data_IF_909993600624
#
_entry.id   IF_909993600624
#
_cell.length_a   1.000
_cell.length_b   1.000
_cell.length_c   1.000
_cell.angle_alpha   90.00
_cell.angle_beta   90.00
_cell.angle_gamma   90.00
#
_symmetry.space_group_name_H-M   'P 1'
#
loop_
_entity.id
_entity.type
_entity.pdbx_description
1 polymer ?
#
# COMPACT_ATOMS: atom_id res chain seq x y z
N UNK A 1 -29.77 -45.16 54.17
CA UNK A 1 -29.62 -43.67 53.45
C UNK A 1 -28.63 -44.05 52.75
N UNK A 2 -28.60 -44.15 51.51
CA UNK A 2 -27.36 -44.11 50.95
C UNK A 2 -26.88 -43.12 49.62
N UNK A 3 -26.39 -42.68 49.98
CA UNK A 3 -25.33 -41.63 49.24
C UNK A 3 -25.13 -41.44 48.51
N UNK A 4 -25.71 -41.09 47.40
CA UNK A 4 -25.87 -41.38 45.45
C UNK A 4 -23.50 -40.56 45.25
N UNK A 5 -23.03 -42.01 45.07
CA UNK A 5 -21.94 -41.48 44.50
C UNK A 5 -22.00 -40.87 43.41
N UNK A 6 -21.35 -40.15 43.59
CA UNK A 6 -20.92 -39.39 42.48
C UNK A 6 -19.97 -39.85 41.21
N UNK A 7 -20.40 -39.68 39.80
CA UNK A 7 -19.76 -40.63 38.84
C UNK A 7 -18.53 -39.73 39.05
N UNK A 8 -17.39 -39.96 38.83
CA UNK A 8 -16.18 -39.36 38.63
C UNK A 8 -15.38 -39.88 37.54
N UNK A 9 -15.44 -38.71 35.98
CA UNK A 9 -14.84 -39.29 35.12
C UNK A 9 -13.51 -39.44 34.83
N UNK A 10 -13.08 -40.87 34.06
CA UNK A 10 -11.81 -40.49 33.96
C UNK A 10 -10.83 -39.48 33.41
N UNK A 11 -9.94 -38.99 34.67
CA UNK A 11 -8.82 -37.91 33.99
C UNK A 11 -8.26 -38.27 32.93
N UNK A 12 -8.40 -37.90 31.23
CA UNK A 12 -7.46 -38.03 29.95
C UNK A 12 -6.33 -37.85 30.77
N UNK A 13 -4.93 -39.09 30.26
CA UNK A 13 -4.00 -39.11 29.98
C UNK A 13 -3.20 -38.11 29.34
N UNK A 14 -2.57 -37.07 30.51
CA UNK A 14 -2.17 -35.77 29.65
C UNK A 14 -1.02 -36.12 29.29
N UNK A 15 -1.38 -36.59 28.19
CA UNK A 15 0.28 -36.22 27.11
C UNK A 15 0.76 -35.02 26.90
N UNK A 16 1.98 -34.75 26.83
CA UNK A 16 2.50 -33.77 26.52
C UNK A 16 2.45 -32.53 25.66
N UNK A 17 2.76 -31.28 25.90
CA UNK A 17 2.10 -30.49 24.92
C UNK A 17 2.27 -30.77 23.58
N UNK A 18 1.43 -31.03 22.80
CA UNK A 18 0.69 -31.13 21.38
C UNK A 18 1.68 -29.85 20.33
N UNK A 19 2.95 -29.74 20.36
CA UNK A 19 3.69 -29.14 19.96
C UNK A 19 3.96 -29.42 18.33
N UNK A 20 2.69 -29.53 17.92
CA UNK A 20 2.81 -29.87 16.74
C UNK A 20 2.49 -28.97 15.68
N UNK A 21 2.99 -28.36 15.27
CA UNK A 21 2.81 -26.45 14.63
C UNK A 21 1.32 -27.26 13.49
N UNK A 22 1.79 -28.07 12.28
CA UNK A 22 0.93 -28.65 11.46
C UNK A 22 -0.82 -28.56 12.28
N UNK A 23 -0.94 -28.90 13.26
CA UNK A 23 -2.08 -28.74 13.88
C UNK A 23 -3.04 -27.71 14.32
N UNK A 24 -2.40 -26.52 14.50
CA UNK A 24 -2.63 -25.56 14.80
C UNK A 24 -3.79 -24.67 13.54
N UNK A 25 -3.31 -24.82 11.90
CA UNK A 25 -3.87 -24.34 10.94
C UNK A 25 -5.36 -25.58 10.68
N UNK A 26 -6.47 -24.86 11.49
CA UNK A 26 -7.61 -25.65 11.13
C UNK A 26 -7.78 -25.82 9.50
N UNK A 27 -8.13 -26.70 9.04
CA UNK A 27 -8.82 -26.89 7.77
C UNK A 27 -9.91 -25.91 7.65
N UNK A 28 -9.43 -25.28 6.73
CA UNK A 28 -11.07 -24.47 6.01
C UNK A 28 -12.37 -25.32 5.65
N UNK A 29 -12.33 -26.60 5.43
CA UNK A 29 -13.83 -27.09 5.32
C UNK A 29 -14.30 -27.70 6.73
N UNK A 30 -13.73 -27.33 8.27
CA UNK A 30 -13.81 -28.16 9.04
C UNK A 30 -15.15 -27.31 9.55
N UNK A 31 -15.58 -26.49 9.15
CA UNK A 31 -17.23 -25.94 9.28
C UNK A 31 -18.22 -26.57 8.80
N UNK A 32 -18.07 -27.08 7.29
CA UNK A 32 -19.31 -28.20 6.96
C UNK A 32 -19.12 -28.74 7.49
N UNK A 33 -20.15 -28.63 8.51
CA UNK A 33 -20.59 -29.95 9.25
C UNK A 33 -21.90 -30.58 8.39
N UNK A 34 -21.18 -32.20 8.35
CA UNK A 34 -22.19 -33.12 7.54
C UNK A 34 -23.49 -33.26 8.43
N UNK A 35 -24.45 -32.79 7.85
CA UNK A 35 -26.35 -33.11 7.61
C UNK A 35 -26.30 -33.87 6.82
N UNK A 36 -26.22 -35.33 7.23
CA UNK A 36 -26.84 -36.47 6.61
C UNK A 36 -28.21 -36.25 6.00
N UNK A 37 -28.75 -37.09 5.11
CA UNK A 37 -30.11 -36.97 4.59
C UNK A 37 -31.00 -35.59 4.27
N UNK A 38 -31.19 -35.42 2.42
CA UNK A 38 -32.62 -35.48 2.28
C UNK A 38 -32.02 -35.32 0.74
N UNK A 39 -33.22 -35.42 -0.17
CA UNK A 39 -33.03 -35.63 -1.49
C UNK A 39 -32.76 -34.28 -2.25
N UNK A 40 -32.87 -34.84 -3.41
CA UNK A 40 -32.25 -34.48 -4.99
C UNK A 40 -33.05 -32.91 -4.98
N UNK A 41 -32.73 -31.06 -4.97
CA UNK A 41 -33.16 -29.93 -4.76
C UNK A 41 -33.64 -30.01 -6.18
N UNK A 42 -34.73 -28.68 -6.16
CA UNK A 42 -35.36 -28.57 -7.53
C UNK A 42 -34.40 -27.19 -7.92
N UNK A 43 -34.19 -27.48 -9.24
CA UNK A 43 -33.33 -26.32 -10.00
C UNK A 43 -33.06 -24.74 -9.45
N UNK A 44 -31.88 -24.31 -8.60
CA UNK A 44 -31.57 -23.31 -8.14
C UNK A 44 -31.99 -22.68 -9.20
N UNK A 45 -32.46 -21.25 -8.90
CA UNK A 45 -32.17 -19.59 -9.92
C UNK A 45 -31.59 -19.01 -9.20
N UNK A 46 -30.15 -19.11 -9.65
CA UNK A 46 -29.10 -18.27 -9.21
C UNK A 46 -29.13 -17.14 -9.01
N UNK A 47 -29.25 -16.70 -7.77
CA UNK A 47 -29.23 -15.47 -6.66
C UNK A 47 -28.12 -14.51 -7.42
N UNK A 48 -27.86 -12.88 -7.68
CA UNK A 48 -27.02 -12.47 -8.53
C UNK A 48 -26.06 -12.11 -7.22
N UNK A 49 -26.49 -11.86 -5.86
CA UNK A 49 -25.52 -11.55 -4.57
C UNK A 49 -24.67 -13.22 -4.59
N UNK A 50 -24.87 -13.82 -4.73
CA UNK A 50 -23.68 -15.15 -4.07
C UNK A 50 -22.53 -15.20 -5.04
N UNK A 51 -22.81 -14.41 -6.15
CA UNK A 51 -21.85 -14.12 -6.56
C UNK A 51 -20.45 -13.05 -6.16
N UNK A 52 -21.38 -12.00 -5.45
CA UNK A 52 -20.56 -10.98 -4.76
C UNK A 52 -19.52 -11.69 -3.76
N UNK A 53 -19.83 -12.57 -3.09
CA UNK A 53 -19.40 -13.13 -2.04
C UNK A 53 -18.25 -14.38 -2.77
N UNK A 54 -18.43 -14.72 -3.60
CA UNK A 54 -17.20 -15.54 -4.89
C UNK A 54 -16.06 -14.48 -4.76
N UNK A 55 -16.62 -13.18 -5.64
CA UNK A 55 -15.76 -12.22 -5.82
C UNK A 55 -14.66 -12.14 -4.47
N UNK A 56 -15.69 -11.94 -3.36
CA UNK A 56 -14.30 -11.10 -1.99
C UNK A 56 -13.80 -12.24 -1.70
N UNK A 57 -14.15 -13.50 -1.76
CA UNK A 57 -13.44 -15.14 -1.46
C UNK A 57 -12.44 -15.19 -2.15
N UNK A 58 -12.76 -15.31 -3.82
CA UNK A 58 -11.57 -14.89 -4.40
C UNK A 58 -10.58 -14.06 -4.70
N UNK A 59 -10.79 -13.15 -3.54
CA UNK A 59 -9.91 -11.97 -4.19
C UNK A 59 -9.07 -12.10 -2.66
N UNK A 60 -9.93 -12.44 -2.00
CA UNK A 60 -8.89 -13.11 -0.81
C UNK A 60 -8.12 -13.83 -0.90
N UNK A 61 -8.33 -15.11 -1.15
CA UNK A 61 -7.65 -16.38 -1.74
C UNK A 61 -6.80 -16.05 -2.63
N UNK A 62 -6.69 -14.87 -4.08
CA UNK A 62 -5.69 -14.97 -4.35
C UNK A 62 -4.34 -13.79 -3.75
N UNK A 63 -4.56 -12.92 -2.88
CA UNK A 63 -3.69 -12.58 -1.88
C UNK A 63 -2.88 -12.63 -1.29
N UNK A 64 -3.93 -14.07 -0.64
CA UNK A 64 -2.83 -15.08 0.25
C UNK A 64 -2.17 -15.63 -0.61
N UNK A 65 -2.26 -16.35 -1.80
CA UNK A 65 -1.32 -17.08 -2.82
C UNK A 65 -0.17 -15.95 -3.17
N UNK A 66 -0.11 -14.74 -3.15
CA UNK A 66 0.56 -14.18 -3.52
C UNK A 66 1.86 -13.77 -2.20
N UNK A 67 0.99 -13.77 -1.37
CA UNK A 67 1.68 -13.44 0.22
C UNK A 67 2.54 -14.83 0.32
N UNK A 68 2.08 -15.88 0.14
CA UNK A 68 2.72 -17.08 0.45
C UNK A 68 4.42 -17.38 -0.45
N UNK A 69 3.72 -17.03 -2.13
CA UNK A 69 4.74 -16.67 -3.08
C UNK A 69 6.09 -16.34 -2.63
N UNK A 70 6.05 -14.65 -2.16
CA UNK A 70 7.00 -14.16 -1.77
C UNK A 70 7.78 -14.52 -0.68
N UNK A 71 6.81 -15.28 0.77
CA UNK A 71 7.20 -15.47 1.41
C UNK A 71 8.49 -17.02 1.08
N UNK A 72 7.84 -17.75 0.62
CA UNK A 72 8.74 -19.11 -0.22
C UNK A 72 9.98 -18.31 -1.38
N UNK A 73 10.10 -17.52 -2.06
CA UNK A 73 10.94 -16.85 -2.48
C UNK A 73 12.00 -15.92 -1.16
N UNK A 74 11.34 -15.27 -0.56
CA UNK A 74 12.48 -14.49 0.04
C UNK A 74 13.30 -15.79 0.91
N UNK A 75 12.41 -17.04 1.29
CA UNK A 75 13.00 -17.78 1.92
C UNK A 75 14.15 -18.75 1.25
N UNK A 76 13.92 -18.41 -0.01
CA UNK A 76 14.43 -19.30 -1.25
C UNK A 76 16.48 -18.12 -1.04
N UNK A 77 16.25 -16.64 -0.89
CA UNK A 77 16.87 -15.83 -1.25
C UNK A 77 17.71 -16.47 0.61
N UNK A 78 17.10 -16.16 1.70
CA UNK A 78 17.73 -16.28 2.48
C UNK A 78 18.82 -17.59 2.57
N UNK A 79 18.00 -18.79 2.29
CA UNK A 79 18.96 -20.01 2.31
C UNK A 79 20.68 -19.83 1.49
N UNK A 80 19.96 -19.02 0.27
CA UNK A 80 21.56 -18.64 -0.95
C UNK A 80 22.33 -18.03 -0.05
N UNK A 81 21.70 -17.04 0.40
CA UNK A 81 23.09 -15.99 1.66
C UNK A 81 23.32 -16.89 2.54
N UNK A 82 22.70 -17.54 2.81
CA UNK A 82 23.17 -18.45 5.04
C UNK A 82 23.88 -19.36 4.00
N UNK A 83 24.36 -20.07 2.73
CA UNK A 83 24.97 -21.05 2.07
C UNK A 83 26.16 -20.34 1.30
N UNK A 84 26.06 -19.21 1.60
CA UNK A 84 27.09 -18.71 0.45
C UNK A 84 28.01 -17.88 1.23
N UNK A 85 27.90 -17.73 2.71
CA UNK A 85 29.03 -16.91 3.66
C UNK A 85 30.13 -18.28 4.10
N UNK A 86 30.72 -19.10 3.68
CA UNK A 86 31.94 -20.18 3.88
C UNK A 86 32.67 -19.71 2.60
N UNK A 87 33.34 -18.72 2.17
CA UNK A 87 34.39 -18.43 1.90
C UNK A 87 35.20 -16.77 1.83
N UNK A 88 35.70 -17.36 2.87
CA UNK A 88 36.49 -15.71 2.57
C UNK A 88 37.83 -16.05 2.19
N UNK A 89 37.79 -15.83 0.55
CA UNK A 89 38.46 -14.93 -0.12
C UNK A 89 38.31 -14.37 -1.20
N UNK A 90 38.81 -13.46 -1.94
CA UNK A 90 38.24 -12.13 -3.12
C UNK A 90 37.03 -11.13 -3.14
N UNK A 91 38.06 -9.86 -2.57
CA UNK A 91 37.59 -8.89 -2.86
C UNK A 91 37.01 -8.21 -3.50
N UNK A 92 37.70 -8.52 -5.02
CA UNK A 92 37.88 -8.00 -5.80
C UNK A 92 36.74 -7.94 -7.23
N UNK A 93 35.99 -9.06 -7.37
CA UNK A 93 34.99 -9.98 -8.28
C UNK A 93 33.62 -9.34 -7.79
N UNK A 94 33.43 -8.90 -6.91
CA UNK A 94 31.67 -8.95 -6.38
C UNK A 94 31.59 -7.80 -7.18
N UNK A 95 31.75 -6.43 -7.56
CA UNK A 95 31.02 -5.60 -7.44
C UNK A 95 30.45 -5.30 -9.14
N UNK A 96 30.92 -5.97 -9.69
CA UNK A 96 30.93 -6.53 -11.03
C UNK A 96 29.66 -7.47 -11.44
N UNK A 97 29.86 -8.13 -10.57
CA UNK A 97 28.54 -8.85 -10.44
C UNK A 97 27.26 -8.49 -9.89
N UNK A 98 27.51 -7.83 -9.44
CA UNK A 98 26.22 -7.09 -8.66
C UNK A 98 25.37 -5.59 -9.25
N UNK A 99 26.48 -4.84 -10.02
CA UNK A 99 26.37 -4.22 -11.27
C UNK A 99 25.63 -4.94 -12.42
N UNK A 100 26.29 -6.25 -12.82
CA UNK A 100 25.05 -6.96 -13.73
C UNK A 100 24.16 -7.66 -13.79
N UNK A 101 23.92 -7.65 -11.75
CA UNK A 101 22.91 -8.16 -11.24
C UNK A 101 21.86 -6.77 -11.67
N UNK A 102 22.10 -5.50 -10.81
CA UNK A 102 21.24 -4.62 -11.31
C UNK A 102 20.89 -4.11 -12.68
N UNK A 103 22.07 -4.39 -13.56
CA UNK A 103 21.40 -4.04 -14.82
C UNK A 103 20.58 -5.03 -15.73
N UNK A 104 20.36 -6.27 -15.22
CA UNK A 104 19.48 -7.29 -15.27
C UNK A 104 18.37 -6.87 -14.77
N UNK A 105 18.29 -6.80 -13.61
CA UNK A 105 16.93 -5.78 -12.75
C UNK A 105 16.13 -4.84 -13.12
N UNK A 106 17.19 -3.91 -13.68
CA UNK A 106 16.84 -2.16 -14.46
C UNK A 106 15.93 -2.88 -16.11
N UNK A 107 16.56 -3.57 -16.77
CA UNK A 107 16.08 -4.07 -17.79
C UNK A 107 14.68 -5.36 -17.92
N UNK A 108 14.55 -5.68 -16.79
CA UNK A 108 13.28 -6.64 -16.44
C UNK A 108 11.89 -5.50 -16.14
N UNK A 109 12.74 -4.78 -15.47
CA UNK A 109 11.74 -3.66 -14.90
C UNK A 109 11.14 -2.45 -15.70
N UNK A 110 12.14 -2.98 -16.61
CA UNK A 110 11.57 -1.58 -18.13
C UNK A 110 10.04 -2.42 -18.90
N UNK A 111 10.78 -3.77 -19.20
CA UNK A 111 9.26 -4.46 -20.06
C UNK A 111 8.24 -4.23 -18.99
N UNK A 112 8.08 -4.40 -17.78
CA UNK A 112 6.60 -4.73 -17.08
C UNK A 112 6.39 -2.89 -16.70
N UNK A 113 7.11 -2.13 -16.51
CA UNK A 113 7.08 -0.51 -16.89
C UNK A 113 6.33 -0.14 -18.60
N UNK A 114 6.60 -0.86 -19.79
CA UNK A 114 5.93 -0.55 -20.75
C UNK A 114 4.99 -1.58 -20.91
N UNK A 115 4.72 -2.35 -20.40
CA UNK A 115 3.74 -3.30 -20.55
C UNK A 115 2.34 -2.71 -19.39
N UNK A 116 2.48 -2.23 -18.63
CA UNK A 116 1.76 -1.56 -17.26
C UNK A 116 1.30 0.21 -18.27
N UNK A 117 2.00 0.82 -18.70
CA UNK A 117 1.81 2.10 -19.54
C UNK A 117 1.04 1.39 -21.17
N UNK A 118 1.24 0.10 -21.46
CA UNK A 118 0.35 -0.42 -22.47
C UNK A 118 -1.08 -0.86 -22.20
N UNK A 119 -0.89 -1.56 -20.96
CA UNK A 119 -2.29 -1.69 -20.29
C UNK A 119 -3.18 -0.53 -19.85
N UNK A 120 -2.48 0.67 -19.45
CA UNK A 120 -3.47 1.93 -19.57
C UNK A 120 -3.57 2.56 -20.40
N UNK A 121 -2.84 2.33 -21.65
CA UNK A 121 -3.66 3.06 -23.01
C UNK A 121 -4.60 2.15 -23.37
N UNK A 122 -4.91 0.90 -23.39
CA UNK A 122 -5.98 0.28 -23.61
C UNK A 122 -6.87 -0.03 -23.14
N UNK A 123 -7.19 0.57 -21.22
CA UNK A 123 -8.13 0.80 -20.54
C UNK A 123 -7.81 2.62 -19.93
N UNK A 124 -8.19 3.43 -20.70
CA UNK A 124 -8.62 4.84 -20.70
C UNK A 124 -9.50 4.92 -19.42
N UNK A 125 -11.06 4.36 -19.17
CA UNK A 125 -11.99 4.23 -18.10
C UNK A 125 -10.82 4.28 -17.05
N UNK A 126 -10.06 3.41 -16.21
CA UNK A 126 -8.86 3.74 -15.01
C UNK A 126 -8.68 4.40 -15.12
N UNK A 127 -8.43 5.87 -15.73
CA UNK A 127 -7.66 6.70 -15.32
C UNK A 127 -9.19 8.03 -15.34
N UNK A 128 -10.28 7.43 -15.78
CA UNK A 128 -11.31 8.63 -15.90
C UNK A 128 -12.44 7.80 -14.16
N UNK A 129 -12.18 6.68 -13.72
CA UNK A 129 -12.26 6.38 -12.56
C UNK A 129 -11.85 6.63 -11.58
N UNK A 130 -10.20 7.05 -11.95
CA UNK A 130 -9.19 7.74 -10.35
C UNK A 130 -9.71 9.05 -10.76
N UNK A 131 -9.51 9.98 -11.49
CA UNK A 131 -10.38 12.02 -12.10
C UNK A 131 -11.74 11.46 -11.68
N UNK A 132 -12.80 10.69 -11.77
CA UNK A 132 -13.64 10.94 -11.63
C UNK A 132 -14.32 11.03 -9.77
N UNK A 133 -13.42 9.93 -9.25
CA UNK A 133 -13.52 9.96 -7.55
C UNK A 133 -13.28 11.28 -6.88
N UNK A 134 -12.87 12.54 -7.82
CA UNK A 134 -12.56 13.62 -7.04
C UNK A 134 -13.78 14.91 -7.73
N UNK A 135 -14.67 14.30 -8.32
CA UNK A 135 -15.77 15.03 -8.47
C UNK A 135 -17.48 14.23 -8.46
N UNK A 136 -17.28 14.04 -6.88
CA UNK A 136 -18.85 13.85 -5.87
C UNK A 136 -19.15 15.03 -5.14
N UNK A 137 -19.55 15.98 -5.23
CA UNK A 137 -19.72 17.15 -3.83
C UNK A 137 -21.46 17.93 -4.74
N UNK A 138 -22.52 17.43 -4.23
CA UNK A 138 -23.43 18.23 -4.12
C UNK A 138 -24.89 18.03 -5.22
N UNK A 139 -25.87 17.48 -4.45
CA UNK A 139 -27.06 17.87 -4.81
C UNK A 139 -27.83 16.38 -3.64
N UNK A 140 -29.02 17.19 -3.10
CA UNK A 140 -29.35 17.01 -1.62
C UNK A 140 -30.24 15.71 -2.20
N UNK A 141 -30.27 14.67 -0.84
CA UNK A 141 -31.71 14.25 -0.40
C UNK A 141 -31.45 13.67 0.62
N UNK A 142 -32.58 13.82 1.93
CA UNK A 142 -32.26 13.26 2.63
C UNK A 142 -32.80 12.14 2.94
N UNK A 143 -32.12 11.31 3.54
CA UNK A 143 -33.08 9.95 4.60
C UNK A 143 -31.92 9.66 5.73
N UNK A 144 -32.46 9.78 7.02
CA UNK A 144 -32.31 8.91 8.06
C UNK A 144 -32.23 7.05 7.99
N UNK A 145 -30.29 6.58 8.50
CA UNK A 145 -30.26 5.21 8.99
C UNK A 145 -29.57 5.69 9.44
N UNK A 146 -29.79 5.41 11.02
CA UNK A 146 -28.67 4.44 12.19
C UNK A 146 -28.22 3.45 11.64
N UNK A 147 -26.53 3.39 11.26
CA UNK A 147 -25.57 2.14 11.38
C UNK A 147 -24.45 2.55 12.08
N UNK A 148 -24.40 1.82 12.85
CA UNK A 148 -23.21 1.53 13.82
C UNK A 148 -21.81 1.12 13.58
N UNK A 149 -20.66 1.98 13.87
CA UNK A 149 -19.40 2.14 13.59
C UNK A 149 -18.50 0.71 13.00
N UNK A 150 -18.61 0.27 11.81
CA UNK A 150 -17.59 -0.59 11.17
C UNK A 150 -16.41 0.18 10.99
N UNK A 151 -15.16 -0.03 11.72
CA UNK A 151 -13.65 0.55 11.33
C UNK A 151 -13.61 0.60 9.89
N UNK A 152 -13.46 1.06 9.05
CA UNK A 152 -13.53 1.40 7.96
C UNK A 152 -11.64 2.41 8.43
N UNK A 153 -10.88 1.34 7.57
CA UNK A 153 -9.85 1.70 7.81
C UNK A 153 -9.54 2.79 7.09
N UNK A 154 -9.84 4.45 7.20
CA UNK A 154 -9.94 6.07 6.91
C UNK A 154 -8.30 6.06 6.08
N UNK A 155 -8.75 5.85 5.09
CA UNK A 155 -8.06 6.85 4.06
C UNK A 155 -8.20 8.11 4.18
N UNK A 156 -7.55 8.60 5.40
CA UNK A 156 -7.92 10.04 5.81
C UNK A 156 -6.91 10.76 4.89
N UNK A 157 -7.28 11.48 4.45
CA UNK A 157 -6.67 12.40 3.63
C UNK A 157 -6.04 13.65 3.80
N UNK A 158 -5.04 13.78 4.28
CA UNK A 158 -4.46 15.09 4.36
C UNK A 158 -4.28 16.24 4.09
N UNK A 159 -5.30 16.99 5.07
CA UNK A 159 -5.65 18.17 4.25
C UNK A 159 -4.08 18.96 4.58
N UNK A 160 -3.57 19.88 3.03
CA UNK A 160 -3.01 20.75 3.30
C UNK A 160 -3.22 22.19 2.10
N UNK A 161 -2.66 22.70 3.00
CA UNK A 161 -3.04 24.20 1.97
C UNK A 161 -1.45 24.64 1.59
N UNK A 162 -1.64 24.97 0.00
CA UNK A 162 -0.70 25.55 -0.86
C UNK A 162 -0.83 26.91 -0.65
N UNK A 163 0.59 27.78 -0.62
CA UNK A 163 0.36 29.14 -0.93
C UNK A 163 1.63 29.14 -2.03
N UNK A 164 1.29 29.51 -3.04
CA UNK A 164 2.61 30.04 -4.04
C UNK A 164 2.57 31.43 -4.66
N UNK A 165 4.02 31.40 -4.36
CA UNK A 165 4.36 32.86 -5.18
C UNK A 165 5.33 33.02 -6.07
N UNK A 166 4.59 33.32 -7.44
CA UNK A 166 4.77 33.09 -8.50
C UNK A 166 4.67 33.84 -9.38
N UNK A 167 5.12 34.59 -10.59
CA UNK A 167 4.71 34.97 -11.78
C UNK A 167 4.03 34.37 -12.89
N UNK A 168 4.42 33.02 -12.63
CA UNK A 168 4.06 32.10 -13.74
C UNK A 168 3.20 31.21 -13.91
N UNK A 169 2.37 30.47 -14.40
CA UNK A 169 1.35 29.43 -14.58
C UNK A 169 2.04 28.21 -13.93
N UNK A 170 1.60 27.83 -12.37
CA UNK A 170 2.00 26.97 -11.83
C UNK A 170 1.05 25.90 -11.38
N UNK A 171 1.22 24.52 -12.08
CA UNK A 171 0.80 23.60 -11.35
C UNK A 171 1.33 22.91 -9.62
N UNK A 172 0.78 22.26 -8.99
CA UNK A 172 1.59 21.92 -7.56
C UNK A 172 0.59 20.59 -7.26
N UNK A 173 1.31 19.49 -7.05
CA UNK A 173 0.39 18.46 -6.18
C UNK A 173 1.62 17.80 -5.40
N UNK A 174 0.86 17.36 -4.01
CA UNK A 174 1.17 17.31 -2.85
C UNK A 174 0.53 16.39 -2.56
N UNK A 175 1.14 15.03 -2.11
CA UNK A 175 0.82 13.69 -1.77
C UNK A 175 1.57 13.57 -0.31
N UNK A 176 0.54 13.85 0.77
CA UNK A 176 0.98 13.62 2.03
C UNK A 176 0.44 12.33 3.03
N UNK A 177 1.23 11.47 3.27
CA UNK A 177 0.72 10.49 4.45
C UNK A 177 -0.01 10.96 5.60
N UNK A 178 -1.09 11.35 6.23
CA UNK A 178 -1.40 11.64 7.88
C UNK A 178 0.01 10.85 8.47
N UNK A 179 0.21 11.68 9.23
CA UNK A 179 1.16 11.65 9.95
C UNK A 179 0.22 11.97 11.97
N UNK A 180 0.49 11.13 12.69
CA UNK A 180 0.36 11.60 14.00
C UNK A 180 1.14 12.74 14.70
N UNK A 181 2.57 12.71 14.25
CA UNK A 181 3.48 14.05 14.56
C UNK A 181 2.76 15.11 14.25
N UNK A 182 2.52 15.81 15.37
CA UNK A 182 2.85 17.53 14.74
C UNK A 182 3.87 18.09 13.78
N UNK A 183 5.08 17.23 14.01
CA UNK A 183 6.72 18.01 13.28
C UNK A 183 5.84 18.39 11.78
N UNK A 184 6.49 19.77 11.72
CA UNK A 184 6.53 20.24 10.56
C UNK A 184 7.22 19.65 9.29
N UNK A 185 6.59 19.29 8.51
CA UNK A 185 7.45 18.37 7.22
C UNK A 185 8.63 19.00 6.72
N UNK A 186 9.93 18.54 5.88
CA UNK A 186 10.56 19.15 5.29
C UNK A 186 10.88 18.92 4.41
N UNK A 187 10.78 19.14 3.13
CA UNK A 187 11.40 18.85 1.54
C UNK A 187 12.45 19.93 0.95
N UNK A 188 13.20 18.91 0.48
CA UNK A 188 14.55 19.34 0.14
C UNK A 188 14.37 20.24 -1.40
N UNK A 189 15.25 20.62 -2.08
CA UNK A 189 15.29 21.32 -3.23
C UNK A 189 14.69 20.62 -4.01
N UNK A 190 13.54 21.13 -4.76
CA UNK A 190 12.83 19.73 -5.93
C UNK A 190 13.70 19.92 -7.31
N UNK A 191 13.99 18.63 -8.06
CA UNK A 191 14.95 18.40 -9.28
C UNK A 191 14.03 18.11 -10.60
N UNK A 192 14.46 18.91 -11.43
CA UNK A 192 14.13 18.60 -12.66
C UNK A 192 14.42 17.09 -13.06
N UNK A 193 14.34 16.79 -14.00
CA UNK A 193 14.63 15.36 -14.50
C UNK A 193 16.74 15.64 -15.38
N UNK A 194 16.88 15.26 -14.43
CA UNK A 194 18.87 15.63 -14.60
C UNK A 194 19.39 15.65 -15.92
N UNK A 195 18.35 15.17 -16.92
CA UNK A 195 18.74 15.05 -18.24
C UNK A 195 19.26 16.81 -18.71
N UNK A 196 18.49 17.31 -18.40
CA UNK A 196 18.20 18.77 -18.95
C UNK A 196 19.01 20.23 -18.42
N UNK A 197 20.21 19.35 -17.38
CA UNK A 197 21.00 20.72 -17.09
C UNK A 197 20.17 21.98 -16.17
N UNK A 198 18.62 21.51 -16.07
CA UNK A 198 17.80 22.71 -15.13
C UNK A 198 18.13 22.71 -13.42
N UNK A 199 18.70 24.09 -13.01
CA UNK A 199 18.50 24.09 -11.54
C UNK A 199 17.66 24.03 -10.86
N UNK A 200 18.03 23.22 -9.65
CA UNK A 200 16.81 23.02 -8.75
C UNK A 200 15.74 24.32 -8.33
N UNK A 201 14.38 23.64 -7.82
CA UNK A 201 13.86 24.51 -7.03
C UNK A 201 13.91 24.50 -5.48
N UNK A 202 14.64 25.74 -4.86
CA UNK A 202 15.16 25.34 -3.60
C UNK A 202 14.00 26.49 -2.74
N UNK A 203 13.58 27.25 -2.60
CA UNK A 203 12.41 27.53 -2.37
C UNK A 203 11.11 27.53 -2.04
N UNK A 204 11.32 26.09 -1.48
CA UNK A 204 10.19 25.31 -1.13
C UNK A 204 10.17 25.20 0.69
N UNK A 205 9.38 25.33 1.64
CA UNK A 205 9.03 25.16 2.33
C UNK A 205 7.94 24.83 3.13
N UNK A 206 7.57 23.96 4.53
CA UNK A 206 6.82 23.94 5.09
C UNK A 206 6.45 24.77 6.21
N UNK A 207 5.55 25.17 6.43
CA UNK A 207 5.04 25.63 7.50
C UNK A 207 3.52 25.57 8.49
N UNK A 208 3.51 24.78 9.91
CA UNK A 208 2.47 24.15 10.69
C UNK A 208 1.45 25.71 10.43
N UNK A 209 0.08 26.13 10.49
CA UNK A 209 -0.33 26.77 10.91
C UNK A 209 -1.37 25.98 12.14
N UNK A 210 -1.07 27.39 12.93
CA UNK A 210 -1.70 26.86 14.73
C UNK A 210 -3.36 27.27 14.30
N UNK A 211 -3.90 28.00 13.60
CA UNK A 211 -5.01 28.57 13.59
C UNK A 211 -5.97 27.55 12.85
N UNK A 212 -5.89 26.97 11.33
CA UNK A 212 -6.29 26.03 10.81
C UNK A 212 -5.81 24.28 11.47
N UNK A 213 -4.72 24.27 12.20
CA UNK A 213 -4.29 22.96 12.51
C UNK A 213 -3.93 22.10 11.18
N UNK A 214 -3.61 23.11 10.20
CA UNK A 214 -2.82 21.76 8.81
C UNK A 214 -1.55 22.45 8.40
N UNK A 215 -0.62 21.64 7.99
CA UNK A 215 0.39 21.92 7.30
C UNK A 215 0.45 22.64 5.74
N UNK A 216 0.92 24.03 5.63
CA UNK A 216 0.55 25.05 4.17
C UNK A 216 2.05 24.80 3.83
N UNK A 217 2.28 24.47 2.68
CA UNK A 217 3.63 24.73 1.46
C UNK A 217 3.57 26.12 1.00
N UNK A 218 4.90 26.30 1.60
CA UNK A 218 4.74 27.11 1.03
C UNK A 218 5.85 26.92 -0.26
N UNK A 219 5.48 27.52 -1.55
CA UNK A 219 6.53 27.84 -2.66
C UNK A 219 6.93 29.28 -3.54
N UNK A 220 8.28 29.61 -3.94
CA UNK A 220 8.20 31.05 -4.28
C UNK A 220 8.88 30.58 -5.60
N UNK A 221 8.69 30.51 -6.51
CA UNK A 221 8.86 30.27 -7.94
C UNK A 221 9.90 31.58 -8.77
N UNK A 222 10.66 31.50 -8.81
CA UNK A 222 12.17 32.62 -9.38
C UNK A 222 11.65 33.00 -10.82
N UNK A 223 11.18 33.56 -11.45
CA UNK A 223 10.96 34.51 -12.48
C UNK A 223 11.77 33.46 -14.05
N UNK A 224 13.23 33.05 -13.07
CA UNK A 224 14.20 32.71 -14.10
C UNK A 224 14.43 31.61 -14.13
N UNK A 225 13.18 30.73 -13.25
CA UNK A 225 13.13 29.27 -13.37
C UNK A 225 12.22 28.79 -14.83
N UNK A 226 13.59 27.65 -15.35
CA UNK A 226 12.76 27.34 -16.63
C UNK A 226 11.26 26.30 -16.24
N UNK A 227 10.40 26.28 -17.70
CA UNK A 227 9.81 25.60 -17.33
C UNK A 227 9.91 24.07 -17.40
N UNK A 228 9.44 23.41 -16.53
CA UNK A 228 9.36 21.72 -16.17
C UNK A 228 8.72 21.65 -15.07
N UNK A 229 8.58 19.72 -15.00
CA UNK A 229 8.19 19.12 -13.62
C UNK A 229 9.28 19.23 -12.80
N UNK A 230 8.95 19.72 -11.42
CA UNK A 230 10.03 19.47 -10.35
C UNK A 230 9.17 18.45 -9.13
N UNK A 231 10.13 17.35 -9.00
CA UNK A 231 9.71 16.56 -7.84
C UNK A 231 10.81 16.61 -6.99
N UNK A 232 10.26 16.18 -5.62
CA UNK A 232 10.59 16.24 -4.88
C UNK A 232 10.36 15.28 -3.50
N UNK A 233 10.45 14.76 -2.37
CA UNK A 233 10.87 14.25 -1.47
C UNK A 233 10.27 14.84 0.15
N UNK A 234 8.89 14.59 0.59
CA UNK A 234 8.97 15.16 1.65
C UNK A 234 9.07 14.71 2.93
N UNK A 235 9.59 14.77 3.69
CA UNK A 235 10.49 13.92 5.20
C UNK A 235 9.96 14.54 6.40
N UNK A 236 9.85 13.03 7.22
CA UNK A 236 9.55 14.26 8.57
C UNK A 236 11.41 14.21 9.05
N UNK A 237 11.14 15.51 9.67
CA UNK A 237 12.62 16.04 9.91
C UNK A 237 13.37 15.04 11.29
N UNK A 238 12.74 14.74 12.24
CA UNK A 238 13.20 13.46 13.51
C UNK A 238 13.30 12.18 12.91
N UNK A 239 13.24 11.88 12.05
CA UNK A 239 13.00 10.64 11.70
C UNK A 239 13.87 10.53 9.98
N UNK A 240 13.60 11.46 9.20
CA UNK A 240 14.14 11.48 7.90
C UNK A 240 13.51 10.05 7.08
N UNK A 241 12.05 9.67 7.61
CA UNK A 241 11.32 9.10 6.71
C UNK A 241 10.40 9.92 5.69
N UNK A 242 10.32 9.20 4.70
CA UNK A 242 9.53 9.58 3.59
C UNK A 242 8.12 9.41 3.74
N UNK A 243 7.49 10.47 3.99
CA UNK A 243 5.81 11.01 4.17
C UNK A 243 4.77 11.45 2.99
N UNK A 244 5.59 11.59 1.98
CA UNK A 244 4.89 12.01 0.70
C UNK A 244 5.63 12.35 -0.72
N UNK A 245 4.79 12.98 -1.68
CA UNK A 245 6.07 13.58 -2.81
C UNK A 245 5.18 15.09 -2.78
N UNK A 246 6.05 16.01 -3.20
CA UNK A 246 5.74 17.08 -3.90
C UNK A 246 6.17 17.08 -5.43
N UNK A 247 5.05 17.63 -6.08
CA UNK A 247 5.39 17.41 -7.93
C UNK A 247 4.89 19.27 -7.70
N UNK A 248 5.62 20.07 -8.46
CA UNK A 248 5.57 21.36 -9.21
C UNK A 248 5.75 21.54 -10.80
N UNK A 249 4.92 21.59 -11.65
CA UNK A 249 4.73 21.93 -12.56
C UNK A 249 4.78 23.68 -13.47
N UNK A 250 6.34 24.12 -13.87
CA UNK A 250 6.00 25.33 -14.23
C UNK A 250 5.46 25.65 -15.61
N UNK A 251 4.80 26.23 -16.09
CA UNK A 251 4.25 26.40 -17.52
C UNK A 251 4.61 27.31 -18.32
N UNK A 252 4.21 27.57 -19.27
CA UNK A 252 4.93 28.54 -20.05
C UNK A 252 3.33 29.92 -20.24
#
# INVERSE_FOLDING_TARGET
MNKPKRLRRNDPLRQRPIRNPSTYFRESNSWQERTSDSAPPPSEEQNPFDSLDDVVTNGVKLGYEVIEKYLLQGQKVAEGIHNGSSEEDSKEGNVHWLLSSMLRLNRDMAGFWIDAIEAFVQNPEFLLGLMGAARSNGVTSSSNNTREPGSSANGASARVAVEIESRRRTQVTVDLRPSPSQNVPHVHALNAPPNLGIPPLTEVSFRWDRESATPIVQLKIPDKQPTALYTGVVLDPKTNEVRGTLCVRILD
#
